data_IF_792610674266
#
_entry.id   IF_792610674266
#
_cell.length_a   1.000
_cell.length_b   1.000
_cell.length_c   1.000
_cell.angle_alpha   90.00
_cell.angle_beta   90.00
_cell.angle_gamma   90.00
#
_symmetry.space_group_name_H-M   'P 1'
#
loop_
_entity.id
_entity.type
_entity.pdbx_description
1 polymer ?
#
# COMPACT_ATOMS: atom_id res chain seq x y z
N UNK A 1 7.72 -13.81 -6.87
CA UNK A 1 6.80 -12.21 -7.38
C UNK A 1 7.21 -11.58 -8.32
N UNK A 2 6.16 -12.08 -9.51
CA UNK A 2 6.27 -11.55 -10.84
C UNK A 2 6.22 -10.19 -10.81
N UNK A 3 7.45 -9.27 -10.85
CA UNK A 3 7.34 -7.58 -11.00
C UNK A 3 6.83 -7.91 -12.16
N UNK A 4 5.14 -7.34 -12.51
CA UNK A 4 4.64 -6.69 -13.98
C UNK A 4 5.17 -5.35 -13.97
N UNK A 5 5.45 -5.09 -15.04
CA UNK A 5 6.68 -3.71 -15.14
C UNK A 5 5.55 -2.81 -15.01
N UNK A 6 5.23 -2.14 -13.83
CA UNK A 6 3.86 -0.76 -13.82
C UNK A 6 3.80 -0.25 -14.81
N UNK A 7 2.84 0.08 -14.78
CA UNK A 7 2.05 0.52 -16.14
C UNK A 7 2.68 2.45 -16.00
N UNK A 8 2.43 3.53 -17.26
CA UNK A 8 3.12 4.61 -16.90
C UNK A 8 1.93 5.30 -16.47
N UNK A 9 0.85 5.38 -15.89
CA UNK A 9 -0.34 5.92 -15.30
C UNK A 9 -0.20 5.56 -13.87
N UNK A 10 0.08 3.99 -13.47
CA UNK A 10 0.25 3.62 -12.60
C UNK A 10 1.53 4.74 -11.59
N UNK A 11 2.96 4.56 -12.18
CA UNK A 11 3.73 5.55 -11.42
C UNK A 11 3.27 7.14 -12.03
N UNK A 12 2.31 7.46 -12.27
CA UNK A 12 1.89 8.95 -12.28
C UNK A 12 1.29 9.01 -10.77
N UNK A 13 0.21 8.52 -10.99
CA UNK A 13 -0.92 8.41 -10.17
C UNK A 13 -0.05 8.30 -8.42
N UNK A 14 0.27 7.39 -8.33
CA UNK A 14 1.58 7.27 -7.56
C UNK A 14 2.35 8.06 -6.56
N UNK A 15 3.28 8.67 -7.20
CA UNK A 15 3.53 10.12 -7.38
C UNK A 15 2.81 11.21 -7.08
N UNK A 16 2.04 11.61 -8.49
CA UNK A 16 0.91 13.00 -7.84
C UNK A 16 -0.06 13.07 -6.72
N UNK A 17 -0.49 11.52 -6.70
CA UNK A 17 -1.68 11.54 -6.01
C UNK A 17 -1.84 10.72 -4.71
N UNK A 18 -0.89 9.73 -4.93
CA UNK A 18 -1.11 8.63 -3.84
C UNK A 18 0.22 9.41 -2.60
N UNK A 19 1.38 9.51 -2.76
CA UNK A 19 2.28 9.68 -2.11
C UNK A 19 1.60 11.38 -1.08
N UNK A 20 1.40 12.01 -2.02
CA UNK A 20 1.02 13.49 -1.00
C UNK A 20 -0.21 12.96 -0.07
N UNK A 21 -1.28 12.44 -0.69
CA UNK A 21 -2.04 11.75 0.47
C UNK A 21 -2.03 11.15 1.39
N UNK A 22 -0.81 10.53 1.53
CA UNK A 22 -0.35 9.94 2.36
C UNK A 22 0.25 10.20 3.25
N UNK A 23 1.76 11.23 3.01
CA UNK A 23 2.28 12.21 4.06
C UNK A 23 1.36 13.49 4.42
N UNK A 24 -0.19 13.46 3.62
CA UNK A 24 -1.31 14.54 4.53
C UNK A 24 -1.85 13.61 6.23
N UNK A 25 -1.58 12.39 5.81
CA UNK A 25 -2.73 11.99 6.90
C UNK A 25 -1.69 11.30 8.14
N UNK A 26 -0.25 10.96 7.48
CA UNK A 26 0.48 10.80 9.06
C UNK A 26 1.64 11.48 8.73
N UNK A 27 2.16 11.85 10.58
CA UNK A 27 3.01 13.07 10.63
C UNK A 27 4.29 12.85 10.62
N UNK A 28 4.61 11.70 10.92
CA UNK A 28 5.89 11.00 10.49
C UNK A 28 6.03 9.64 9.66
N UNK A 29 6.52 9.34 8.11
CA UNK A 29 6.42 8.02 7.60
C UNK A 29 8.08 8.64 7.06
N UNK A 30 8.71 6.91 7.90
CA UNK A 30 9.96 6.42 7.15
C UNK A 30 9.91 5.70 5.96
N UNK A 31 8.92 5.26 5.98
CA UNK A 31 8.40 4.17 4.90
C UNK A 31 7.26 3.91 4.39
N UNK A 32 7.79 4.07 2.99
CA UNK A 32 5.87 3.55 2.24
C UNK A 32 6.49 1.96 1.27
N UNK A 33 5.85 0.84 1.35
CA UNK A 33 5.71 -0.23 1.16
C UNK A 33 4.65 -0.42 -0.11
N UNK A 34 4.66 -0.49 -0.70
CA UNK A 34 3.28 -1.19 -1.93
C UNK A 34 3.66 -2.83 -1.58
N UNK A 35 1.90 -3.07 -1.32
CA UNK A 35 2.39 -4.96 -1.09
C UNK A 35 1.50 -4.90 -2.07
N UNK A 36 0.63 -4.55 -2.61
CA UNK A 36 -0.75 -4.77 -3.32
C UNK A 36 -1.36 -3.88 -3.94
N UNK A 37 -1.18 -4.14 -5.52
CA UNK A 37 -1.72 -3.28 -6.57
C UNK A 37 -3.11 -4.35 -7.48
N UNK A 38 -4.31 -4.07 -8.02
CA UNK A 38 -4.75 -4.14 -8.77
C UNK A 38 -5.81 -3.20 -9.13
N UNK A 39 -6.59 -3.48 -10.07
CA UNK A 39 -7.67 -2.80 -10.78
C UNK A 39 -8.66 -3.13 -11.10
N UNK A 40 -9.67 -3.10 -10.22
CA UNK A 40 -11.22 -3.18 -10.26
C UNK A 40 -12.20 -2.19 -10.62
N UNK A 41 -13.17 -2.64 -11.61
CA UNK A 41 -13.97 -1.76 -11.77
C UNK A 41 -13.97 -0.25 -11.75
N UNK A 42 -12.67 -0.24 -13.01
CA UNK A 42 -12.64 1.35 -13.46
C UNK A 42 -11.94 2.36 -11.99
N UNK A 43 -11.44 1.52 -10.94
CA UNK A 43 -10.67 2.14 -9.79
C UNK A 43 -9.01 1.46 -10.02
N UNK A 44 -8.05 1.95 -9.63
CA UNK A 44 -7.10 1.44 -9.07
C UNK A 44 -7.00 1.16 -7.44
N UNK A 45 -6.76 0.13 -7.15
CA UNK A 45 -6.66 -0.12 -5.52
C UNK A 45 -5.54 -0.12 -5.02
N UNK A 46 -4.87 0.14 -4.44
CA UNK A 46 -3.45 0.43 -3.73
C UNK A 46 -3.28 0.04 -2.08
N UNK A 47 -2.77 -1.21 -1.62
CA UNK A 47 -2.69 -1.53 -0.40
C UNK A 47 -1.10 -1.10 -0.06
N UNK A 48 -0.98 0.18 0.65
CA UNK A 48 0.77 0.83 1.18
C UNK A 48 0.62 -0.17 2.73
N UNK A 49 1.85 -0.18 2.92
CA UNK A 49 2.21 -0.46 4.39
C UNK A 49 3.39 0.81 4.87
N UNK A 50 2.84 1.68 5.53
CA UNK A 50 3.49 2.96 6.56
C UNK A 50 4.46 2.66 7.86
N UNK A 51 5.62 2.47 7.53
CA UNK A 51 6.71 2.67 8.70
C UNK A 51 6.34 0.75 9.40
N UNK A 52 5.97 -0.07 8.65
CA UNK A 52 5.90 -1.46 8.84
C UNK A 52 5.22 -1.50 10.38
N UNK A 53 3.80 -0.48 10.72
CA UNK A 53 3.20 -0.41 11.23
C UNK A 53 1.94 -0.73 11.07
N UNK A 54 1.52 0.29 10.07
CA UNK A 54 0.00 0.12 9.00
C UNK A 54 -0.22 -0.32 8.23
N UNK A 55 -1.18 -0.70 7.62
CA UNK A 55 -1.37 -0.83 5.96
C UNK A 55 -2.67 0.22 5.66
N UNK A 56 -2.88 0.61 4.95
CA UNK A 56 -3.64 1.57 4.27
C UNK A 56 -4.12 0.84 2.61
N UNK A 57 -5.33 0.63 2.67
CA UNK A 57 -6.12 0.81 1.21
C UNK A 57 -6.73 1.89 0.68
N UNK A 58 -6.38 2.32 -0.66
CA UNK A 58 -6.51 3.26 -1.21
C UNK A 58 -6.98 3.43 -2.19
N UNK A 59 -8.19 3.09 -2.62
CA UNK A 59 -8.83 3.49 -3.73
C UNK A 59 -8.66 4.81 -5.20
N UNK A 60 -8.31 4.73 -6.06
CA UNK A 60 -8.53 5.71 -7.35
C UNK A 60 -9.05 5.59 -8.63
N UNK A 61 -10.25 6.48 -8.20
CA UNK A 61 -10.84 6.55 -9.51
C UNK A 61 -9.96 6.79 -11.01
N UNK A 62 -10.20 5.93 -11.56
CA UNK A 62 -9.51 6.42 -13.22
C UNK A 62 -10.54 7.29 -14.43
N UNK A 63 -11.44 7.50 -13.84
CA UNK A 63 -12.16 8.14 -14.29
C UNK A 63 -12.17 9.88 -14.11
N UNK A 64 -12.13 9.80 -12.98
CA UNK A 64 -11.92 11.49 -12.78
C UNK A 64 -10.90 11.23 -11.14
N UNK A 65 -9.82 10.75 -11.05
CA UNK A 65 -9.05 10.57 -10.38
C UNK A 65 -9.61 10.81 -8.54
N UNK A 66 -10.77 10.97 -8.23
CA UNK A 66 -10.48 10.65 -6.67
C UNK A 66 -10.48 9.53 -6.18
N UNK A 67 -9.45 9.96 -4.95
CA UNK A 67 -8.89 9.26 -3.62
C UNK A 67 -10.32 9.10 -3.15
N UNK A 68 -10.07 7.58 -2.23
CA UNK A 68 -10.85 6.58 -1.61
C UNK A 68 -10.04 6.44 -0.33
N UNK A 69 -9.75 6.70 0.82
CA UNK A 69 -9.60 5.87 1.62
C UNK A 69 -10.41 4.77 2.11
N UNK A 70 -10.24 3.45 1.88
CA UNK A 70 -10.75 2.37 2.32
C UNK A 70 -10.85 2.02 3.47
N UNK A 71 -9.79 1.92 4.14
CA UNK A 71 -9.41 1.36 5.49
C UNK A 71 -8.08 1.72 5.77
N UNK A 72 -7.37 1.90 7.22
CA UNK A 72 -6.48 1.78 8.15
C UNK A 72 -6.69 0.64 8.93
N UNK A 73 -5.50 -0.30 8.87
CA UNK A 73 -5.29 -1.08 9.46
C UNK A 73 -3.93 -1.14 9.82
N UNK A 74 -3.87 -2.43 11.48
CA UNK A 74 -2.22 -2.59 11.56
C UNK A 74 -1.96 -3.79 10.73
N UNK A 75 -0.63 -3.76 10.75
CA UNK A 75 -0.13 -5.17 10.31
C UNK A 75 -0.38 -6.38 10.46
N UNK A 76 -0.28 -5.93 11.55
CA UNK A 76 -0.72 -7.60 12.89
C UNK A 76 -2.27 -7.86 12.60
N UNK A 77 -3.40 -7.09 12.17
CA UNK A 77 -4.58 -6.88 11.99
C UNK A 77 -4.48 -7.47 10.55
N UNK A 78 -4.10 -7.30 9.33
CA UNK A 78 -3.98 -7.78 8.36
C UNK A 78 -3.64 -8.99 8.01
N UNK A 79 -2.52 -9.05 8.33
CA UNK A 79 -1.62 -10.21 8.16
C UNK A 79 -2.76 -11.55 8.79
N UNK A 80 -2.85 -11.30 10.12
CA UNK A 80 -4.02 -12.15 9.81
C UNK A 80 -5.38 -12.06 9.21
N UNK A 81 -5.97 -11.14 9.23
CA UNK A 81 -7.23 -11.29 8.04
C UNK A 81 -6.97 -11.65 6.56
N UNK A 82 -5.71 -11.82 6.69
CA UNK A 82 -5.04 -12.41 5.04
C UNK A 82 -4.68 -14.07 4.76
N UNK A 83 -4.52 -14.07 5.99
CA UNK A 83 -3.93 -15.86 6.38
C UNK A 83 -3.81 -16.55 7.84
N UNK A 84 -5.18 -16.04 8.29
CA UNK A 84 -5.57 -16.84 9.43
C UNK A 84 -4.47 -17.03 10.34
N UNK A 85 -4.80 -18.68 10.24
CA UNK A 85 -3.53 -18.90 11.11
C UNK A 85 -2.52 -19.52 10.82
N UNK A 86 -2.22 -18.86 9.20
CA UNK A 86 -1.09 -18.79 9.06
C UNK A 86 -0.22 -17.13 9.30
N UNK A 87 -0.49 -16.08 9.63
CA UNK A 87 -0.50 -15.00 9.60
C UNK A 87 1.14 -14.78 10.26
N UNK A 88 1.79 -15.49 10.78
CA UNK A 88 2.60 -15.30 11.73
C UNK A 88 4.29 -15.37 10.70
N UNK A 89 4.00 -15.88 9.45
CA UNK A 89 4.93 -16.36 8.48
C UNK A 89 4.52 -15.21 7.51
N UNK A 90 3.63 -14.80 6.99
CA UNK A 90 3.22 -13.54 6.31
C UNK A 90 3.41 -12.55 6.80
N UNK A 91 3.14 -12.53 8.35
CA UNK A 91 4.10 -10.87 9.14
C UNK A 91 5.27 -10.68 9.00
N UNK A 92 5.94 -11.90 9.19
CA UNK A 92 7.74 -11.51 8.95
C UNK A 92 7.84 -11.06 7.91
N UNK A 93 7.20 -11.87 6.49
CA UNK A 93 7.85 -11.45 5.46
C UNK A 93 7.30 -9.77 5.18
N UNK A 94 6.31 -9.46 5.48
CA UNK A 94 5.66 -8.14 5.74
C UNK A 94 6.71 -6.82 6.21
N UNK A 95 7.16 -7.54 7.55
CA UNK A 95 8.04 -6.51 8.20
C UNK A 95 9.56 -6.91 7.61
N UNK A 96 10.15 -7.54 6.74
CA UNK A 96 10.98 -7.83 6.06
C UNK A 96 11.07 -6.73 5.16
N UNK A 97 9.79 -6.75 4.37
CA UNK A 97 9.73 -5.88 2.98
C UNK A 97 9.70 -4.63 3.65
N UNK A 98 9.52 -4.23 4.60
CA UNK A 98 9.28 -2.37 5.26
C UNK A 98 10.60 -2.22 5.71
N UNK A 99 12.07 -2.98 5.72
CA UNK A 99 13.41 -2.44 5.51
C UNK A 99 13.75 -2.61 4.42
N UNK A 100 13.17 -2.74 3.33
CA UNK A 100 14.04 -2.15 1.62
C UNK A 100 14.17 -1.05 1.66
N UNK A 101 15.14 -0.49 0.58
CA UNK A 101 15.62 0.40 0.50
C UNK A 101 14.37 1.17 -0.50
N UNK A 102 13.83 0.26 -1.15
CA UNK A 102 13.06 1.37 -2.60
C UNK A 102 11.36 1.32 -1.62
N UNK A 103 11.82 1.33 -0.45
CA UNK A 103 10.58 1.51 0.48
C UNK A 103 10.84 2.87 1.46
N UNK A 104 11.64 2.88 1.49
CA UNK A 104 12.34 4.24 2.32
C UNK A 104 11.90 5.88 1.52
N UNK A 105 11.50 6.63 2.47
CA UNK A 105 11.27 7.52 1.99
C UNK A 105 12.19 9.18 2.66
#
# INVERSE_FOLDING_TARGET
MIYKKKSYEFGKWEREIVFPYILRIFDNVSSICLIYHMIEQCEDIYTYMINGEKIIKIEISRVDGNIILDSITSVLEYAKEMKGKQYQRYLKELLELSNREDCQV
#
